data_IF_931882563579
#
_entry.id   IF_931882563579
#
_cell.length_a   1.000
_cell.length_b   1.000
_cell.length_c   1.000
_cell.angle_alpha   90.00
_cell.angle_beta   90.00
_cell.angle_gamma   90.00
#
_symmetry.space_group_name_H-M   'P 1'
#
loop_
_entity.id
_entity.type
_entity.pdbx_description
1 polymer ?
#
# COMPACT_ATOMS: atom_id res chain seq x y z
N UNK A 1 27.25 5.68 -2.22
CA UNK A 1 25.95 5.44 -2.93
C UNK A 1 25.76 5.99 -4.07
N UNK A 2 25.38 6.27 -5.00
CA UNK A 2 25.37 6.79 -5.99
C UNK A 2 23.78 7.03 -6.63
N UNK A 3 23.38 8.43 -6.59
CA UNK A 3 22.22 8.88 -7.26
C UNK A 3 21.50 7.91 -7.80
N UNK A 4 21.57 7.27 -8.42
CA UNK A 4 21.06 5.94 -9.49
C UNK A 4 20.15 4.90 -8.92
N UNK A 5 20.53 5.23 -7.15
CA UNK A 5 19.97 3.88 -6.75
C UNK A 5 18.69 4.32 -5.30
N UNK A 6 19.32 5.75 -5.53
CA UNK A 6 17.24 6.61 -5.58
C UNK A 6 16.20 6.83 -6.16
N UNK A 7 16.76 6.53 -7.28
CA UNK A 7 15.83 6.62 -8.20
C UNK A 7 15.49 5.10 -8.70
N UNK A 8 15.92 4.00 -8.60
CA UNK A 8 15.12 2.60 -8.51
C UNK A 8 13.86 2.53 -7.79
N UNK A 9 12.69 2.54 -8.80
CA UNK A 9 11.60 2.95 -7.85
C UNK A 9 10.84 1.10 -8.18
N UNK A 10 11.23 0.43 -9.24
CA UNK A 10 10.66 -0.86 -9.48
C UNK A 10 9.92 -1.56 -8.38
N UNK A 11 11.11 -1.53 -7.53
CA UNK A 11 10.61 -2.49 -6.14
C UNK A 11 9.24 -1.97 -5.33
N UNK A 12 8.80 -0.33 -5.79
CA UNK A 12 7.92 0.29 -4.82
C UNK A 12 6.64 0.34 -6.00
N UNK A 13 6.96 -0.03 -7.38
CA UNK A 13 6.01 -0.49 -8.35
C UNK A 13 5.48 -2.27 -8.03
N UNK A 14 6.49 -2.94 -8.28
CA UNK A 14 6.12 -4.33 -7.58
C UNK A 14 5.61 -4.84 -6.52
N UNK A 15 6.01 -3.92 -5.12
CA UNK A 15 5.25 -4.35 -3.81
C UNK A 15 3.73 -3.42 -3.84
N UNK A 16 3.52 -2.11 -4.24
CA UNK A 16 2.32 -1.70 -4.27
C UNK A 16 1.25 -2.38 -5.16
N UNK A 17 1.38 -3.10 -6.64
CA UNK A 17 0.91 -3.83 -7.38
C UNK A 17 0.23 -5.13 -6.46
N UNK A 18 1.57 -5.20 -5.72
CA UNK A 18 1.16 -6.99 -5.03
C UNK A 18 0.48 -7.30 -3.91
N UNK A 19 0.06 -5.77 -3.13
CA UNK A 19 -0.47 -5.84 -2.02
C UNK A 19 -2.05 -5.52 -2.69
N UNK A 20 -2.01 -4.70 -4.13
CA UNK A 20 -3.30 -4.41 -4.50
C UNK A 20 -3.74 -5.99 -4.84
N UNK A 21 -3.06 -6.55 -5.47
CA UNK A 21 -3.44 -8.31 -6.04
C UNK A 21 -3.82 -8.65 -4.94
N UNK A 22 -3.07 -9.33 -3.71
CA UNK A 22 -3.44 -9.45 -2.77
C UNK A 22 -4.70 -9.38 -2.04
N UNK A 23 -5.28 -8.08 -1.81
CA UNK A 23 -6.58 -7.32 -1.87
C UNK A 23 -7.87 -8.23 -2.98
N UNK A 24 -6.76 -7.81 -4.17
CA UNK A 24 -7.89 -8.69 -5.22
C UNK A 24 -8.21 -10.29 -5.14
N UNK A 25 -7.43 -10.78 -4.65
CA UNK A 25 -8.13 -12.56 -4.43
C UNK A 25 -8.46 -12.39 -3.43
N UNK A 26 -8.07 -11.91 -1.98
CA UNK A 26 -9.41 -12.16 -1.17
C UNK A 26 -10.80 -11.38 -0.91
N UNK A 27 -10.72 -9.95 -1.44
CA UNK A 27 -11.96 -9.32 -1.55
C UNK A 27 -12.03 -8.85 -2.99
N UNK A 28 -12.72 -9.28 -4.04
CA UNK A 28 -13.25 -9.22 -5.12
C UNK A 28 -13.92 -7.90 -4.98
N UNK A 29 -13.49 -6.72 -6.27
CA UNK A 29 -14.41 -6.40 -5.90
C UNK A 29 -16.03 -6.07 -6.26
N UNK A 30 -16.44 -7.23 -6.72
CA UNK A 30 -17.52 -7.41 -7.13
C UNK A 30 -18.09 -8.19 -5.60
N UNK A 31 -17.88 -8.43 -4.68
CA UNK A 31 -18.09 -9.20 -3.17
C UNK A 31 -18.62 -7.90 -2.68
N UNK A 32 -18.39 -6.82 -2.79
CA UNK A 32 -18.18 -5.27 -1.86
C UNK A 32 -19.43 -4.79 -2.16
N UNK A 33 -20.49 -4.99 -3.31
CA UNK A 33 -21.79 -5.13 -3.53
C UNK A 33 -22.91 -5.82 -2.41
N UNK A 34 -22.34 -6.95 -2.26
CA UNK A 34 -23.09 -7.77 -1.61
C UNK A 34 -23.53 -7.35 0.36
N UNK A 35 -22.63 -6.18 0.17
CA UNK A 35 -22.86 -5.90 1.64
C UNK A 35 -22.82 -6.79 2.86
N UNK A 36 -22.64 -7.90 2.27
CA UNK A 36 -22.23 -8.66 3.20
C UNK A 36 -21.39 -8.74 4.58
N UNK A 37 -21.56 -9.58 5.73
CA UNK A 37 -21.37 -9.26 7.24
C UNK A 37 -19.68 -10.18 6.68
N UNK A 38 -19.95 -11.17 6.33
CA UNK A 38 -18.60 -11.82 5.53
C UNK A 38 -17.55 -11.07 4.68
N UNK A 39 -17.83 -9.98 3.93
CA UNK A 39 -17.45 -9.40 2.65
C UNK A 39 -16.71 -8.45 3.99
N UNK A 40 -16.88 -7.86 4.94
CA UNK A 40 -16.76 -6.75 5.53
C UNK A 40 -15.61 -6.77 6.63
N UNK A 41 -15.60 -8.32 7.56
CA UNK A 41 -14.63 -8.99 7.77
C UNK A 41 -13.57 -9.52 6.94
N UNK A 42 -13.68 -9.83 5.71
CA UNK A 42 -12.28 -10.10 4.90
C UNK A 42 -11.43 -8.99 3.99
N UNK A 43 -12.60 -8.15 4.59
CA UNK A 43 -11.92 -6.26 4.15
C UNK A 43 -10.88 -6.13 5.16
N UNK A 44 -11.95 -6.06 6.12
CA UNK A 44 -10.59 -5.50 7.72
C UNK A 44 -9.58 -6.48 8.12
N UNK A 45 -9.77 -7.85 7.57
CA UNK A 45 -8.51 -8.84 7.98
C UNK A 45 -7.82 -8.60 6.60
N UNK A 46 -8.45 -8.05 5.43
CA UNK A 46 -7.00 -7.85 4.39
C UNK A 46 -6.67 -6.47 4.85
N UNK A 47 -7.38 -5.29 4.99
CA UNK A 47 -6.75 -4.07 5.69
C UNK A 47 -5.88 -4.48 6.89
N UNK A 48 -5.77 -4.89 7.71
CA UNK A 48 -5.09 -5.56 8.62
C UNK A 48 -3.45 -6.06 7.73
N UNK A 49 -3.88 -7.30 7.13
CA UNK A 49 -2.40 -8.01 6.33
C UNK A 49 -1.66 -7.27 5.18
N UNK A 50 -2.55 -6.15 5.05
CA UNK A 50 -1.41 -5.30 4.09
C UNK A 50 -1.05 -4.59 4.58
N UNK A 51 -1.57 -3.66 5.67
CA UNK A 51 -0.97 -2.73 6.12
C UNK A 51 -0.13 -3.03 7.09
N UNK A 52 0.02 -4.44 8.27
CA UNK A 52 1.47 -4.46 8.68
C UNK A 52 2.56 -4.79 8.01
N UNK A 53 2.36 -5.64 6.47
CA UNK A 53 3.33 -5.82 5.69
C UNK A 53 3.68 -4.68 4.76
N UNK A 54 3.21 -3.73 4.92
CA UNK A 54 3.45 -2.33 4.20
C UNK A 54 4.73 -1.48 5.29
N UNK A 55 3.76 -1.78 6.58
CA UNK A 55 4.82 -0.94 7.84
C UNK A 55 6.67 -1.96 7.77
N UNK A 56 6.40 -3.23 7.92
CA UNK A 56 7.51 -4.20 7.72
C UNK A 56 8.07 -3.60 6.15
N UNK A 57 7.87 -3.33 5.21
CA UNK A 57 8.32 -2.64 3.91
C UNK A 57 9.55 -2.09 4.30
N UNK A 58 8.34 -0.54 5.04
CA UNK A 58 8.83 0.35 5.63
C UNK A 58 9.89 0.46 6.14
N UNK A 59 10.21 -0.35 7.22
CA UNK A 59 11.14 -0.27 7.96
C UNK A 59 12.89 -0.85 7.44
N UNK A 60 12.42 -1.79 6.19
CA UNK A 60 13.54 -2.87 5.58
C UNK A 60 14.07 -1.72 4.29
N UNK A 61 13.29 -0.73 4.12
CA UNK A 61 13.66 0.43 2.77
C UNK A 61 13.98 1.88 3.35
N UNK A 62 14.79 2.29 2.71
CA UNK A 62 14.96 3.66 3.24
C UNK A 62 13.98 4.36 2.04
N UNK A 63 13.27 4.71 2.19
CA UNK A 63 11.92 5.29 1.63
C UNK A 63 12.18 6.74 1.55
N UNK A 64 12.60 7.21 0.64
CA UNK A 64 12.89 8.94 0.23
C UNK A 64 11.25 9.08 0.27
N UNK A 65 10.93 10.68 -0.44
CA UNK A 65 9.60 11.43 -0.85
C UNK A 65 8.76 10.59 -1.93
N UNK A 66 9.83 10.86 -3.30
CA UNK A 66 9.95 9.77 -4.08
C UNK A 66 9.08 8.59 -4.09
N UNK A 67 10.02 7.62 -3.49
CA UNK A 67 9.68 6.33 -3.47
C UNK A 67 8.12 6.10 -2.86
N UNK A 68 7.90 7.12 -1.99
CA UNK A 68 6.54 6.60 -1.07
C UNK A 68 5.45 7.29 -2.13
N UNK A 69 5.80 8.20 -2.38
CA UNK A 69 4.79 8.88 -3.75
C UNK A 69 4.32 7.91 -5.03
N UNK A 70 5.41 6.99 -5.37
CA UNK A 70 5.64 6.12 -6.63
C UNK A 70 4.62 4.62 -5.62
N UNK A 71 5.21 4.46 -4.63
CA UNK A 71 4.16 3.08 -4.35
C UNK A 71 2.92 3.38 -3.71
N UNK A 72 2.40 4.59 -3.53
CA UNK A 72 1.31 5.21 -3.41
C UNK A 72 0.29 5.28 -5.06
N UNK A 73 0.77 5.51 -5.77
CA UNK A 73 0.22 5.33 -7.47
C UNK A 73 0.44 4.76 -7.83
N UNK A 74 1.17 3.74 -7.33
CA UNK A 74 0.99 2.44 -7.85
C UNK A 74 -0.20 1.39 -7.50
N UNK A 75 -0.20 1.21 -5.70
CA UNK A 75 -1.07 0.86 -5.34
C UNK A 75 -2.60 1.15 -5.50
N UNK A 76 -2.78 3.10 -6.29
CA UNK A 76 -3.65 3.68 -6.26
C UNK A 76 -4.34 2.81 -7.53
N UNK A 77 -3.55 2.93 -8.59
CA UNK A 77 -3.78 2.67 -9.79
C UNK A 77 -4.38 0.88 -10.07
N UNK A 78 -3.64 0.39 -9.42
CA UNK A 78 -3.71 -1.57 -9.33
C UNK A 78 -5.33 -1.01 -8.67
N UNK A 79 -5.73 -0.66 -7.72
CA UNK A 79 -6.66 -0.70 -7.29
C UNK A 79 -8.13 -0.47 -8.19
N UNK A 80 -7.88 1.09 -8.72
CA UNK A 80 -8.43 1.27 -9.41
C UNK A 80 -8.86 0.77 -10.70
N UNK A 81 -7.78 -0.12 -11.54
CA UNK A 81 -7.40 -0.64 -12.65
C UNK A 81 -8.62 -2.09 -11.94
N UNK A 82 -8.33 -2.96 -11.14
CA UNK A 82 -8.79 -4.02 -10.27
C UNK A 82 -10.53 -3.58 -10.12
N UNK A 83 -11.38 -2.33 -10.73
CA UNK A 83 -12.31 -1.97 -10.47
C UNK A 83 -12.90 -1.53 -8.71
N UNK A 84 -12.37 -1.13 -7.92
CA UNK A 84 -12.50 -1.06 -6.98
C UNK A 84 -13.02 0.68 -6.69
N UNK A 85 -14.09 0.72 -5.35
CA UNK A 85 -14.94 2.36 -5.52
C UNK A 85 -14.09 3.22 -5.56
N UNK A 86 -14.04 4.30 -6.03
CA UNK A 86 -12.97 5.81 -5.94
C UNK A 86 -13.01 5.90 -4.49
N UNK A 87 -14.01 5.73 -3.61
CA UNK A 87 -13.88 6.30 -2.30
C UNK A 87 -13.08 5.41 -1.52
N UNK A 88 -12.97 4.40 -1.78
CA UNK A 88 -11.79 3.00 -0.92
C UNK A 88 -10.60 2.94 -1.68
N UNK A 89 -10.51 3.68 -2.66
CA UNK A 89 -8.99 3.61 -3.41
C UNK A 89 -8.66 4.46 -2.84
N UNK A 90 -8.92 5.56 -2.87
CA UNK A 90 -8.77 7.04 -1.68
C UNK A 90 -8.08 6.81 -0.25
N UNK A 91 -9.30 6.46 0.43
CA UNK A 91 -8.83 6.14 1.33
C UNK A 91 -7.81 5.42 1.92
N UNK A 92 -7.49 4.17 1.46
CA UNK A 92 -6.81 3.18 1.43
C UNK A 92 -5.43 3.89 0.87
N UNK A 93 -5.38 4.20 -0.49
CA UNK A 93 -4.54 5.25 -0.97
C UNK A 93 -3.63 6.20 0.55
N UNK A 94 -4.14 7.15 0.84
CA UNK A 94 -4.21 7.88 1.71
C UNK A 94 -3.46 7.77 3.12
N UNK A 95 -3.92 6.54 3.49
CA UNK A 95 -3.79 5.89 5.01
C UNK A 95 -2.28 4.76 4.40
N UNK A 96 -2.41 4.33 3.56
CA UNK A 96 -1.05 3.60 3.23
C UNK A 96 -0.41 4.85 3.23
N UNK A 97 0.24 5.77 2.18
CA UNK A 97 1.24 6.74 2.28
C UNK A 97 0.70 7.41 3.50
N UNK A 98 0.37 7.63 4.01
CA UNK A 98 0.31 8.69 5.63
C UNK A 98 1.15 7.36 7.08
N UNK A 99 0.82 6.48 6.65
CA UNK A 99 1.85 5.56 8.07
C UNK A 99 3.27 4.68 7.53
N UNK A 100 3.28 4.67 5.71
CA UNK A 100 4.62 4.77 5.24
C UNK A 100 5.42 5.85 5.76
N UNK A 101 5.15 7.57 5.25
CA UNK A 101 5.49 7.98 5.77
C UNK A 101 5.86 8.63 7.79
N UNK A 102 4.91 7.96 7.98
CA UNK A 102 5.26 7.95 9.48
C UNK A 102 6.55 7.45 9.92
N UNK A 103 6.58 5.49 9.31
CA UNK A 103 7.30 4.71 9.93
C UNK A 103 8.98 5.32 9.27
N UNK A 104 8.79 5.40 7.80
CA UNK A 104 9.82 6.02 7.50
C UNK A 104 10.49 7.37 8.18
N UNK A 105 10.05 8.12 8.75
CA UNK A 105 10.50 8.94 10.20
C UNK A 105 10.90 8.43 11.39
N UNK A 106 10.43 7.38 11.54
CA UNK A 106 10.37 6.83 13.01
C UNK A 106 12.02 6.49 13.00
N UNK A 107 11.93 5.24 11.65
CA UNK A 107 13.26 4.58 11.51
C UNK A 107 14.65 5.75 11.34
N UNK A 108 14.43 6.85 10.53
CA UNK A 108 14.92 7.75 10.66
C UNK A 108 16.18 8.21 11.71
N UNK A 109 15.09 8.30 13.15
CA UNK A 109 15.19 8.97 14.56
C UNK A 109 16.06 7.48 14.79
N UNK A 110 16.46 6.68 14.76
CA UNK A 110 16.80 5.44 15.60
C UNK A 110 18.39 5.10 14.49
N UNK A 111 18.75 5.57 13.61
CA UNK A 111 19.81 5.66 13.08
C UNK A 111 20.57 7.00 13.09
N UNK A 112 20.44 7.61 14.44
CA UNK A 112 20.94 8.63 14.82
C UNK A 112 21.35 9.17 16.42
#
# INVERSE_FOLDING_TARGET
MGILQWFDTSEMDEFGRSIASELTKRVPPSSLDSGKKKTVGQLKSSHHAIFTRAEHFAHSHRLNFYKRARMGNSFRWALRDAGYPPDLVEAWTYELVTMITLESKAGRKKDR
#
